data_IF_288596672861
#
_entry.id   IF_288596672861
#
_cell.length_a   1.000
_cell.length_b   1.000
_cell.length_c   1.000
_cell.angle_alpha   90.00
_cell.angle_beta   90.00
_cell.angle_gamma   90.00
#
_symmetry.space_group_name_H-M   'P 1'
#
loop_
_entity.id
_entity.type
_entity.pdbx_description
1 polymer ?
#
# COMPACT_ATOMS: atom_id res chain seq x y z
N UNK A 1 10.61 44.13 41.41
CA UNK A 1 10.33 42.89 41.31
C UNK A 1 10.22 42.42 40.04
N UNK A 2 11.17 42.49 38.82
CA UNK A 2 10.79 42.08 37.82
C UNK A 2 10.48 40.66 37.63
N UNK A 3 9.38 40.18 37.09
CA UNK A 3 9.26 38.60 36.96
C UNK A 3 9.53 38.55 35.48
N UNK A 4 10.69 38.12 34.98
CA UNK A 4 11.03 37.80 33.53
C UNK A 4 10.30 36.42 32.82
N UNK A 5 9.36 36.67 32.60
CA UNK A 5 8.63 34.93 32.17
C UNK A 5 9.22 34.85 30.75
N UNK A 6 10.00 33.42 30.88
CA UNK A 6 10.98 32.94 29.57
C UNK A 6 9.58 32.22 28.79
N UNK A 7 9.07 32.21 27.78
CA UNK A 7 8.55 31.79 27.19
C UNK A 7 9.59 30.97 26.25
N UNK A 8 9.47 29.34 26.22
CA UNK A 8 9.91 28.62 26.05
C UNK A 8 9.45 27.80 24.59
N UNK A 9 9.60 28.41 23.17
CA UNK A 9 9.11 28.19 22.13
C UNK A 9 9.86 26.49 22.06
N UNK A 10 8.62 25.66 22.33
CA UNK A 10 8.31 24.38 21.50
C UNK A 10 8.22 24.27 20.28
N UNK A 11 9.44 23.84 19.37
CA UNK A 11 9.15 23.75 18.04
C UNK A 11 9.22 22.54 17.88
N UNK A 12 7.59 22.39 17.72
CA UNK A 12 7.45 21.10 17.34
C UNK A 12 7.86 20.85 15.51
N UNK A 13 8.99 20.29 15.62
CA UNK A 13 9.33 19.69 14.24
C UNK A 13 8.48 18.65 13.95
N UNK A 14 7.09 19.12 13.25
CA UNK A 14 6.59 18.27 12.57
C UNK A 14 7.24 17.23 11.49
N UNK A 15 6.95 15.94 11.64
CA UNK A 15 7.32 14.92 10.97
C UNK A 15 6.38 15.51 9.91
N UNK A 16 7.11 16.30 8.05
CA UNK A 16 6.24 16.04 7.22
C UNK A 16 5.97 14.87 6.55
N UNK A 17 5.17 14.34 6.09
CA UNK A 17 4.64 13.19 5.81
C UNK A 17 4.27 13.35 4.39
N UNK A 18 4.88 12.57 3.33
CA UNK A 18 4.52 13.48 2.17
C UNK A 18 3.90 12.23 1.70
N UNK A 19 2.95 12.86 0.77
CA UNK A 19 2.28 11.93 -0.65
C UNK A 19 2.98 11.14 -1.44
N UNK A 20 2.87 9.97 -1.43
CA UNK A 20 3.66 9.34 -2.57
C UNK A 20 2.81 8.79 -3.36
N UNK A 21 3.77 8.96 -4.48
CA UNK A 21 3.11 8.82 -5.73
C UNK A 21 4.16 7.96 -6.77
N UNK A 22 3.69 7.01 -7.41
CA UNK A 22 4.23 6.22 -8.71
C UNK A 22 3.29 5.63 -9.58
N UNK A 23 4.07 5.37 -10.72
CA UNK A 23 3.72 4.70 -12.05
C UNK A 23 3.95 3.17 -12.05
N UNK A 24 2.57 2.45 -12.29
CA UNK A 24 2.66 1.01 -12.30
C UNK A 24 2.20 1.18 -13.90
N UNK A 25 2.38 -0.37 -14.47
CA UNK A 25 1.60 -1.00 -15.31
C UNK A 25 0.44 -1.66 -15.04
N UNK A 26 -1.20 -1.43 -15.46
CA UNK A 26 -2.00 -2.30 -14.97
C UNK A 26 -2.17 -3.44 -15.78
N UNK A 27 -2.93 -4.39 -15.48
CA UNK A 27 -3.11 -6.01 -16.33
C UNK A 27 -3.58 -5.61 -17.87
N UNK A 28 -4.52 -4.85 -18.10
CA UNK A 28 -4.52 -4.17 -19.54
C UNK A 28 -3.36 -3.64 -19.80
N UNK A 29 -2.04 -3.33 -19.55
CA UNK A 29 -1.32 -2.72 -20.18
C UNK A 29 -1.04 -1.22 -20.03
N UNK A 30 -1.79 -0.79 -19.10
CA UNK A 30 -2.13 0.84 -19.30
C UNK A 30 -1.44 1.39 -18.42
N UNK A 31 -1.02 2.69 -18.41
CA UNK A 31 -0.38 3.24 -17.53
C UNK A 31 -1.19 3.65 -16.35
N UNK A 32 -0.83 2.62 -14.99
CA UNK A 32 -1.86 3.57 -13.72
C UNK A 32 -0.85 3.99 -12.43
N UNK A 33 -1.46 5.45 -11.79
CA UNK A 33 -0.77 6.10 -10.86
C UNK A 33 -1.47 5.78 -9.58
N UNK A 34 -0.67 5.43 -8.72
CA UNK A 34 -1.13 5.37 -7.38
C UNK A 34 -2.43 6.26 -6.74
N UNK A 35 -2.17 7.58 -7.32
CA UNK A 35 -2.79 9.08 -7.47
C UNK A 35 -3.96 9.07 -7.74
N UNK A 36 -4.11 8.16 -8.77
CA UNK A 36 -5.95 7.82 -9.37
C UNK A 36 -7.11 6.90 -8.44
N UNK A 37 -6.17 6.10 -7.36
CA UNK A 37 -7.12 5.87 -6.56
C UNK A 37 -7.54 6.77 -5.38
N UNK A 38 -9.23 6.55 -5.18
CA UNK A 38 -9.48 7.92 -4.51
C UNK A 38 -10.27 7.44 -3.22
N UNK A 39 -10.45 6.43 -2.93
CA UNK A 39 -10.76 5.45 -1.80
C UNK A 39 -10.20 6.40 -0.57
N UNK A 40 -10.66 6.71 1.19
CA UNK A 40 -10.24 6.45 2.10
C UNK A 40 -9.17 6.32 2.53
N UNK A 41 -8.62 4.68 1.94
CA UNK A 41 -7.92 4.10 2.37
C UNK A 41 -7.37 3.56 1.16
N UNK A 42 -5.56 3.02 0.97
CA UNK A 42 -5.70 2.09 -0.07
C UNK A 42 -4.34 1.32 0.42
N UNK A 43 -4.76 0.08 0.12
CA UNK A 43 -4.18 -1.54 0.52
C UNK A 43 -3.37 -1.27 -0.30
N UNK A 44 -1.99 -1.74 -0.76
CA UNK A 44 -0.73 -1.85 -1.62
C UNK A 44 0.10 -3.17 -1.15
N UNK A 45 -0.38 -4.16 -1.92
CA UNK A 45 0.34 -5.12 -1.85
C UNK A 45 1.18 -5.43 -2.51
N UNK A 46 2.65 -5.72 -2.26
CA UNK A 46 3.74 -5.66 -3.08
C UNK A 46 4.07 -7.67 -2.68
N UNK A 47 4.33 -8.26 -4.30
CA UNK A 47 4.13 -9.58 -3.93
C UNK A 47 5.37 -9.82 -5.50
N UNK A 48 5.85 -10.86 -5.43
CA UNK A 48 6.54 -12.07 -6.77
C UNK A 48 5.21 -13.24 -6.80
N UNK A 49 5.98 -13.72 -8.37
CA UNK A 49 4.78 -14.73 -8.63
C UNK A 49 5.05 -15.84 -8.01
N UNK A 50 6.85 -16.12 -7.83
CA UNK A 50 6.84 -17.39 -7.15
C UNK A 50 7.20 -17.45 -5.72
N UNK A 51 6.49 -16.75 -5.11
CA UNK A 51 6.85 -16.75 -3.50
C UNK A 51 5.90 -17.17 -2.70
N UNK A 52 5.80 -18.06 -2.40
CA UNK A 52 4.89 -18.42 -0.81
C UNK A 52 4.08 -18.28 -0.33
N UNK A 53 4.99 -16.63 0.48
CA UNK A 53 4.75 -16.30 1.75
C UNK A 53 3.30 -15.57 1.01
N UNK A 54 4.13 -15.01 -0.06
CA UNK A 54 3.03 -13.70 -0.87
C UNK A 54 1.99 -14.99 -1.29
N UNK A 55 1.76 -15.70 -1.60
CA UNK A 55 0.60 -16.39 -1.92
C UNK A 55 -0.24 -16.59 -0.51
N UNK A 56 0.27 -17.24 0.42
CA UNK A 56 -0.66 -16.71 1.78
C UNK A 56 -0.93 -15.48 2.27
N UNK A 57 0.02 -14.66 2.09
CA UNK A 57 -0.15 -13.12 2.29
C UNK A 57 -1.53 -12.61 1.59
N UNK A 58 -1.42 -12.81 0.19
CA UNK A 58 -2.66 -12.76 -0.50
C UNK A 58 -4.08 -13.44 -0.34
N UNK A 59 -3.96 -14.97 -0.06
CA UNK A 59 -5.23 -14.93 0.90
C UNK A 59 -6.22 -14.90 2.64
N UNK A 60 -4.84 -14.07 2.98
CA UNK A 60 -4.68 -13.59 4.35
C UNK A 60 -5.90 -12.76 3.96
N UNK A 61 -5.53 -11.74 2.98
CA UNK A 61 -6.31 -10.46 2.42
C UNK A 61 -7.86 -10.58 1.91
N UNK A 62 -7.76 -11.46 1.02
CA UNK A 62 -8.77 -12.00 0.41
C UNK A 62 -9.79 -12.80 1.23
N UNK A 63 -9.44 -13.40 2.11
CA UNK A 63 -10.01 -13.81 3.22
C UNK A 63 -10.70 -12.67 4.76
N UNK A 64 -9.88 -11.85 4.73
CA UNK A 64 -10.23 -10.69 5.72
C UNK A 64 -11.67 -10.30 5.68
N UNK A 65 -12.01 -10.16 6.96
CA UNK A 65 -13.73 -10.19 7.14
C UNK A 65 -13.49 -8.14 7.41
N UNK A 66 -12.45 -7.77 7.48
CA UNK A 66 -11.81 -6.16 7.54
C UNK A 66 -11.81 -5.78 5.60
N UNK A 67 -11.13 -6.48 5.14
CA UNK A 67 -11.20 -5.91 4.22
C UNK A 67 -12.27 -5.78 3.78
N UNK A 68 -12.61 -7.44 3.44
CA UNK A 68 -13.82 -7.08 2.52
C UNK A 68 -15.18 -6.07 3.26
N UNK A 69 -15.22 -6.17 4.69
CA UNK A 69 -16.24 -4.99 4.91
C UNK A 69 -15.82 -3.47 4.23
N UNK A 70 -14.68 -3.44 4.35
CA UNK A 70 -14.02 -1.37 4.13
C UNK A 70 -13.80 -1.49 2.06
N UNK A 71 -13.91 -2.98 2.06
CA UNK A 71 -13.97 -2.64 0.46
C UNK A 71 -15.58 -2.66 -0.59
N UNK A 72 -16.41 -3.20 0.45
CA UNK A 72 -17.74 -3.64 0.01
C UNK A 72 -18.39 -2.00 0.26
N UNK A 73 -17.98 -1.45 1.82
CA UNK A 73 -18.03 -0.15 2.07
C UNK A 73 -17.25 0.87 1.01
N UNK A 74 -16.60 0.64 0.09
CA UNK A 74 -15.72 1.65 -0.64
C UNK A 74 -15.07 2.56 0.29
N UNK A 75 -14.06 2.18 1.03
CA UNK A 75 -13.64 3.24 1.65
C UNK A 75 -12.16 2.49 1.90
N UNK A 76 -11.99 1.26 0.98
CA UNK A 76 -10.46 0.48 0.94
C UNK A 76 -10.43 0.14 -0.56
N UNK A 77 -9.50 0.43 -1.49
CA UNK A 77 -8.99 -0.28 -2.95
C UNK A 77 -8.06 -0.92 -2.36
N UNK A 78 -7.87 -2.25 -2.79
CA UNK A 78 -6.77 -3.21 -2.73
C UNK A 78 -6.12 -2.75 -4.44
N UNK A 79 -4.80 -2.37 -4.32
CA UNK A 79 -3.68 -2.69 -5.44
C UNK A 79 -2.85 -3.43 -4.93
N UNK A 80 -2.84 -4.38 -6.20
CA UNK A 80 -1.61 -5.32 -6.02
C UNK A 80 -0.39 -5.25 -6.97
N UNK A 81 1.00 -5.46 -6.74
CA UNK A 81 1.66 -4.90 -7.28
C UNK A 81 3.20 -6.34 -7.29
N UNK A 82 2.62 -6.64 -8.87
CA UNK A 82 3.84 -7.62 -9.19
C UNK A 82 5.35 -7.35 -8.89
N UNK A 83 6.45 -7.22 -8.22
CA UNK A 83 7.73 -7.14 -8.03
C UNK A 83 8.81 -7.85 -8.82
N UNK A 84 9.35 -7.60 -8.95
CA UNK A 84 10.86 -8.35 -9.77
C UNK A 84 10.52 -9.37 -10.85
N UNK A 85 9.41 -9.08 -11.56
CA UNK A 85 8.59 -9.39 -12.66
C UNK A 85 9.30 -9.11 -13.98
N UNK A 86 9.43 -10.43 -14.76
CA UNK A 86 9.80 -9.75 -16.21
C UNK A 86 8.33 -10.10 -17.29
N UNK A 87 8.40 -8.91 -18.38
CA UNK A 87 7.33 -9.35 -18.47
C UNK A 87 5.72 -9.37 -18.56
N UNK A 88 4.80 -10.13 -19.06
CA UNK A 88 3.64 -10.53 -18.81
C UNK A 88 3.45 -11.91 -18.12
N UNK A 89 4.40 -12.08 -17.58
CA UNK A 89 4.46 -13.81 -16.60
C UNK A 89 3.49 -13.45 -15.28
N UNK A 90 3.78 -12.41 -14.58
CA UNK A 90 3.17 -11.95 -13.33
C UNK A 90 1.40 -12.11 -13.39
N UNK A 91 1.08 -11.87 -14.91
CA UNK A 91 -0.76 -11.64 -15.21
C UNK A 91 -1.30 -13.28 -14.71
N UNK A 92 -0.29 -14.33 -15.01
CA UNK A 92 -1.02 -15.64 -14.53
C UNK A 92 -1.56 -15.23 -13.13
N UNK A 93 -0.47 -15.20 -12.15
CA UNK A 93 -1.26 -15.10 -10.57
C UNK A 93 -1.72 -14.26 -10.64
N UNK A 94 -1.76 -12.75 -10.92
CA UNK A 94 -2.83 -12.12 -10.62
C UNK A 94 -4.56 -12.35 -11.40
N UNK A 95 -4.35 -13.24 -12.21
CA UNK A 95 -5.54 -13.55 -12.36
C UNK A 95 -6.51 -14.94 -11.47
N UNK A 96 -5.75 -15.25 -10.81
CA UNK A 96 -6.00 -16.11 -9.27
C UNK A 96 -6.50 -15.31 -7.99
N UNK A 97 -6.06 -13.84 -8.19
CA UNK A 97 -6.34 -13.09 -7.02
C UNK A 97 -7.90 -12.06 -7.13
N UNK A 98 -8.70 -11.70 -6.38
CA UNK A 98 -9.88 -10.88 -6.50
C UNK A 98 -10.45 -9.87 -7.76
N UNK A 99 -10.90 -9.90 -8.17
CA UNK A 99 -11.24 -9.06 -9.45
C UNK A 99 -11.56 -7.34 -9.06
N UNK A 100 -12.25 -7.42 -7.69
CA UNK A 100 -12.14 -6.00 -7.25
C UNK A 100 -10.97 -5.55 -6.92
N UNK A 101 -9.82 -6.16 -7.24
CA UNK A 101 -8.16 -5.67 -6.78
C UNK A 101 -7.90 -5.23 -7.72
N UNK A 102 -6.92 -3.90 -7.89
CA UNK A 102 -6.17 -3.22 -9.11
C UNK A 102 -4.81 -4.04 -9.04
N UNK A 103 -4.68 -4.74 -9.79
CA UNK A 103 -3.52 -5.47 -10.62
C UNK A 103 -3.08 -4.89 -11.29
N UNK A 104 -1.26 -4.49 -11.12
CA UNK A 104 -0.36 -3.80 -11.60
C UNK A 104 0.89 -4.59 -11.32
N UNK A 105 2.13 -4.56 -12.38
CA UNK A 105 3.31 -4.42 -12.10
C UNK A 105 4.34 -3.47 -11.75
N UNK A 106 5.17 -3.30 -11.26
CA UNK A 106 5.96 -2.29 -10.98
C UNK A 106 7.62 -2.54 -12.51
N UNK A 107 6.79 -1.93 -13.73
CA UNK A 107 6.84 -2.15 -14.68
C UNK A 107 8.47 -1.15 -15.32
N UNK A 108 7.85 0.10 -14.38
CA UNK A 108 9.13 0.91 -14.36
C UNK A 108 10.29 0.94 -13.65
N UNK A 109 10.05 0.32 -12.95
CA UNK A 109 11.00 0.16 -11.82
C UNK A 109 11.06 0.79 -10.36
N UNK A 110 10.04 2.26 -10.48
CA UNK A 110 9.67 3.25 -9.67
C UNK A 110 9.46 3.12 -8.29
N UNK A 111 9.02 1.84 -8.01
CA UNK A 111 9.02 1.36 -6.88
C UNK A 111 10.44 0.44 -6.07
N UNK A 112 11.34 -0.39 -7.07
CA UNK A 112 12.19 -1.16 -6.82
C UNK A 112 13.25 0.19 -6.79
N UNK A 113 13.75 1.05 -7.70
CA UNK A 113 14.75 2.25 -7.73
C UNK A 113 14.41 3.50 -6.55
N UNK A 114 13.11 3.60 -6.55
CA UNK A 114 12.67 4.65 -5.90
C UNK A 114 12.54 4.57 -4.48
N UNK A 115 12.08 5.51 -3.58
CA UNK A 115 11.86 5.95 -2.31
C UNK A 115 10.23 6.01 -1.49
N UNK A 116 9.69 6.10 -2.92
CA UNK A 116 8.40 6.04 -2.57
C UNK A 116 7.60 5.23 -1.44
N UNK A 117 8.00 4.18 -1.87
CA UNK A 117 7.93 3.27 -0.54
C UNK A 117 9.03 2.09 0.06
N UNK A 118 9.20 2.41 1.47
CA UNK A 118 10.27 1.34 1.79
C UNK A 118 10.31 0.16 2.29
N UNK A 119 10.87 -0.72 1.48
CA UNK A 119 10.31 -2.14 1.85
C UNK A 119 12.05 -2.89 1.01
N UNK A 120 12.21 -4.00 2.16
CA UNK A 120 13.66 -4.96 1.53
C UNK A 120 12.74 -6.17 1.35
N UNK A 121 12.11 -6.74 1.51
CA UNK A 121 11.13 -8.17 0.80
C UNK A 121 10.00 -7.99 0.01
N UNK A 122 9.48 -9.20 -0.27
CA UNK A 122 8.48 -9.39 -0.31
C UNK A 122 7.86 -10.44 0.01
N UNK A 123 6.34 -10.76 0.86
CA UNK A 123 5.51 -9.97 0.69
C UNK A 123 5.67 -8.53 1.51
N UNK A 124 5.34 -7.06 1.33
CA UNK A 124 5.10 -6.03 1.81
C UNK A 124 3.65 -5.31 1.66
N UNK A 125 3.37 -4.96 3.07
CA UNK A 125 1.84 -4.17 2.86
C UNK A 125 2.06 -2.94 3.02
N UNK A 126 1.40 -1.78 2.30
CA UNK A 126 1.11 -0.44 2.77
C UNK A 126 -0.27 0.02 2.60
N UNK A 127 -0.75 0.61 3.79
CA UNK A 127 -1.75 1.17 3.73
C UNK A 127 -1.52 3.05 3.63
N UNK A 128 -2.20 2.94 2.97
CA UNK A 128 -1.89 4.97 2.29
C UNK A 128 -3.92 5.39 2.97
N UNK A 129 -3.67 6.62 3.01
CA UNK A 129 -4.85 6.92 3.57
C UNK A 129 -4.94 8.11 1.96
N UNK A 130 -6.14 9.10 2.22
CA UNK A 130 -6.84 9.90 0.98
C UNK A 130 -5.92 10.68 0.56
N UNK A 131 -4.57 11.73 1.37
CA UNK A 131 -3.66 11.54 0.75
C UNK A 131 -2.48 11.05 0.26
N UNK A 132 -2.86 9.81 0.05
CA UNK A 132 -1.76 8.57 -0.49
C UNK A 132 -0.76 9.47 0.39
N UNK A 133 -0.66 9.37 1.97
CA UNK A 133 0.60 9.11 2.80
C UNK A 133 0.41 7.68 3.27
N UNK A 134 1.68 7.41 3.89
CA UNK A 134 1.56 6.02 4.14
C UNK A 134 1.20 6.09 5.59
N UNK A 135 0.79 5.28 6.18
CA UNK A 135 -0.10 5.48 7.67
C UNK A 135 0.24 3.85 8.26
N UNK A 136 0.00 3.18 7.65
CA UNK A 136 0.40 1.96 8.34
C UNK A 136 1.60 0.99 7.37
N UNK A 137 2.73 0.38 7.38
CA UNK A 137 3.25 -0.88 6.51
C UNK A 137 3.99 -1.93 7.71
N UNK A 138 3.64 -3.16 7.25
CA UNK A 138 4.52 -4.23 7.58
C UNK A 138 4.66 -5.26 6.53
N UNK A 139 6.09 -6.25 6.96
CA UNK A 139 6.19 -7.89 6.15
C UNK A 139 4.77 -8.62 6.17
N UNK A 140 3.93 -8.46 7.78
CA UNK A 140 2.94 -9.39 7.83
C UNK A 140 1.49 -8.43 8.12
N UNK A 141 0.80 -9.23 7.16
CA UNK A 141 -0.67 -8.53 6.85
C UNK A 141 -1.17 -8.16 8.06
N UNK A 142 -1.25 -9.41 8.85
CA UNK A 142 -1.91 -9.20 10.40
C UNK A 142 -1.41 -8.15 11.07
N UNK A 143 -0.35 -7.45 11.33
CA UNK A 143 -0.14 -6.16 11.78
C UNK A 143 -0.83 -4.93 10.89
N UNK A 144 -0.81 -5.18 9.71
CA UNK A 144 -1.60 -4.21 8.80
C UNK A 144 -2.95 -4.08 9.18
N UNK A 145 -3.57 -5.56 9.30
CA UNK A 145 -5.11 -5.65 9.28
C UNK A 145 -5.66 -5.43 10.44
N UNK A 146 -4.43 -5.55 11.57
CA UNK A 146 -5.19 -4.68 12.69
C UNK A 146 -5.46 -3.09 12.80
N UNK A 147 -4.36 -2.49 12.05
CA UNK A 147 -4.60 -0.99 11.69
C UNK A 147 -5.71 -1.01 10.90
N UNK A 148 -6.50 -1.66 9.71
CA UNK A 148 -7.82 -1.74 9.13
C UNK A 148 -8.76 -1.78 10.18
N UNK A 149 -8.59 -2.76 10.75
CA UNK A 149 -9.64 -2.82 12.13
C UNK A 149 -10.46 -1.70 12.58
N UNK A 150 -9.37 -0.61 12.78
CA UNK A 150 -9.33 0.51 14.11
C UNK A 150 -10.69 1.51 12.90
N UNK A 151 -10.34 0.98 11.72
CA UNK A 151 -11.21 2.11 10.15
C UNK A 151 -12.84 1.66 10.05
N UNK A 152 -12.92 0.61 10.38
CA UNK A 152 -14.62 0.03 10.40
C UNK A 152 -15.65 1.21 10.95
#
# INVERSE_FOLDING_TARGET
>A
MRIFITFLLATVIGATAYAVDFRLRDFNGDDFRIAQVKTELTLVFLYNSDCDACRKGAAQIEKSATVNSLTTAKKLKVVSVAMFEDGDGWKRKAATFPDSWKHCSDAYDELMEGDALVFETVPAYFVLDAAHEVVASDVSFSVVERFLKEKL
#
